data_IF_835314475275
#
_entry.id   IF_835314475275
#
_cell.length_a   1.000
_cell.length_b   1.000
_cell.length_c   1.000
_cell.angle_alpha   90.00
_cell.angle_beta   90.00
_cell.angle_gamma   90.00
#
_symmetry.space_group_name_H-M   'P 1'
#
loop_
_entity.id
_entity.type
_entity.pdbx_description
1 polymer ?
#
# COMPACT_ATOMS: atom_id res chain seq x y z
N UNK A 1 -15.20 4.52 -9.72
CA UNK A 1 -14.21 5.86 -10.37
C UNK A 1 -12.93 5.48 -9.74
N UNK A 2 -11.87 5.59 -10.28
CA UNK A 2 -10.96 5.37 -9.95
C UNK A 2 -10.13 6.08 -9.07
N UNK A 3 -9.61 6.20 -7.71
CA UNK A 3 -8.94 7.69 -7.56
C UNK A 3 -7.44 7.35 -8.31
N UNK A 4 -6.98 8.65 -8.35
CA UNK A 4 -5.60 8.81 -8.46
C UNK A 4 -4.66 7.84 -7.64
N UNK A 5 -3.52 7.32 -8.06
CA UNK A 5 -2.76 6.47 -6.56
C UNK A 5 -1.88 7.55 -6.06
N UNK A 6 -1.92 7.12 -4.64
CA UNK A 6 -1.59 7.95 -3.34
C UNK A 6 -0.21 7.29 -3.01
N UNK A 7 0.54 7.76 -3.40
CA UNK A 7 2.21 7.61 -2.52
C UNK A 7 2.37 8.01 -1.14
N UNK A 8 2.75 6.96 -0.66
CA UNK A 8 2.88 6.52 0.71
C UNK A 8 4.59 7.01 1.50
N UNK A 9 5.33 7.89 1.36
CA UNK A 9 6.15 7.67 1.51
C UNK A 9 6.71 6.82 3.34
N UNK A 10 7.65 6.25 3.51
CA UNK A 10 6.86 4.60 4.50
C UNK A 10 8.42 5.21 5.70
N UNK A 11 9.19 5.44 4.77
CA UNK A 11 10.83 5.98 5.72
C UNK A 11 11.85 4.38 4.77
N UNK A 12 13.14 4.61 6.03
CA UNK A 12 14.15 4.24 5.45
C UNK A 12 14.20 3.21 3.99
N UNK A 13 13.89 4.06 3.28
CA UNK A 13 13.65 3.63 1.78
C UNK A 13 12.55 2.92 1.12
N UNK A 14 11.90 2.69 2.36
CA UNK A 14 10.22 2.16 1.72
C UNK A 14 9.12 3.59 1.64
N UNK A 15 8.53 3.07 -0.10
CA UNK A 15 7.38 3.32 -0.55
C UNK A 15 6.26 3.05 -0.68
N UNK A 16 5.49 3.57 -0.74
CA UNK A 16 3.93 2.39 -1.08
C UNK A 16 2.93 3.30 -1.45
N UNK A 17 2.76 2.46 -2.80
CA UNK A 17 1.63 3.37 -4.04
C UNK A 17 -0.02 2.13 -3.41
N UNK A 18 -0.78 3.34 -3.10
CA UNK A 18 -2.16 2.84 -2.54
C UNK A 18 -2.90 3.35 -3.98
N UNK A 19 -3.43 2.38 -4.26
CA UNK A 19 -4.83 2.36 -5.98
C UNK A 19 -6.20 2.05 -4.86
N UNK A 20 -7.35 2.70 -5.20
CA UNK A 20 -8.23 2.22 -4.66
C UNK A 20 -9.16 2.40 -6.10
N UNK A 21 -10.36 1.37 -6.16
CA UNK A 21 -11.57 1.45 -6.95
C UNK A 21 -12.78 1.15 -6.57
N UNK A 22 -13.83 2.32 -6.67
CA UNK A 22 -14.79 2.19 -5.83
C UNK A 22 -15.67 1.69 -7.50
N UNK A 23 -16.58 0.69 -6.59
CA UNK A 23 -17.76 -0.09 -7.18
C UNK A 23 -18.88 0.37 -7.20
N UNK A 24 -20.00 0.45 -7.75
CA UNK A 24 -21.34 0.91 -8.12
C UNK A 24 -22.16 0.37 -7.04
N UNK A 25 -21.49 -1.04 -6.77
CA UNK A 25 -22.17 -1.45 -5.34
C UNK A 25 -22.22 -1.10 -3.89
N UNK A 26 -21.08 0.45 -4.07
CA UNK A 26 -20.69 1.08 -2.64
C UNK A 26 -19.82 0.05 -1.85
N UNK A 27 -19.30 -0.46 -2.22
CA UNK A 27 -17.83 -1.49 -1.88
C UNK A 27 -16.38 -0.88 -3.05
N UNK A 28 -15.48 -1.01 -2.19
CA UNK A 28 -13.98 -0.67 -2.82
C UNK A 28 -13.03 -1.98 -3.15
N UNK A 29 -11.89 -1.68 -3.84
CA UNK A 29 -10.86 -2.71 -3.92
C UNK A 29 -9.59 -1.61 -3.77
N UNK A 30 -8.58 -2.40 -3.12
CA UNK A 30 -7.54 -1.48 -2.42
C UNK A 30 -6.25 -2.23 -3.08
N UNK A 31 -5.59 -1.82 -3.32
CA UNK A 31 -4.03 -2.19 -3.84
C UNK A 31 -3.23 -1.06 -3.17
N UNK A 32 -2.75 -1.95 -2.41
CA UNK A 32 -1.21 -1.20 -1.67
C UNK A 32 0.06 -2.12 -2.19
N UNK A 33 0.67 -1.47 -3.18
CA UNK A 33 2.01 -2.14 -3.59
C UNK A 33 3.43 -1.36 -2.77
N UNK A 34 3.98 -2.37 -2.42
CA UNK A 34 5.20 -1.74 -1.39
C UNK A 34 6.68 -1.98 -1.93
N UNK A 35 7.21 -0.89 -1.65
CA UNK A 35 8.73 -1.42 -2.21
C UNK A 35 9.64 -0.10 -1.58
N UNK A 36 11.32 -1.23 -1.21
CA UNK A 36 11.98 -0.84 -0.58
C UNK A 36 13.36 -0.46 -1.73
N UNK A 37 14.19 0.75 -1.73
CA UNK A 37 15.05 0.79 -2.60
C UNK A 37 14.30 1.04 -3.92
N UNK A 38 13.26 1.38 -4.64
CA UNK A 38 12.51 0.95 -5.67
C UNK A 38 12.67 -0.55 -6.39
N UNK A 39 12.76 -1.31 -5.58
CA UNK A 39 12.36 -3.02 -5.85
C UNK A 39 11.07 -3.21 -4.63
N UNK A 40 10.63 -3.62 -6.06
CA UNK A 40 8.75 -4.03 -5.58
C UNK A 40 8.95 -5.17 -4.30
N UNK A 41 8.26 -5.03 -2.96
CA UNK A 41 8.56 -6.33 -1.91
C UNK A 41 7.05 -7.05 -1.97
N UNK A 42 6.34 -6.53 -1.36
CA UNK A 42 4.89 -6.81 -1.92
C UNK A 42 3.85 -6.02 -2.25
N UNK A 43 2.59 -6.92 -2.80
CA UNK A 43 1.54 -6.37 -3.23
C UNK A 43 0.45 -6.78 -2.11
N UNK A 44 -0.06 -5.87 -1.05
CA UNK A 44 -1.23 -6.18 -0.94
C UNK A 44 -3.04 -5.82 -1.63
N UNK A 45 -3.48 -6.93 -1.38
CA UNK A 45 -4.92 -6.76 -2.19
C UNK A 45 -6.07 -7.02 -1.20
N UNK A 46 -6.87 -5.86 -1.12
CA UNK A 46 -8.16 -6.00 -0.23
C UNK A 46 -9.44 -5.96 -1.16
N UNK A 47 -10.32 -6.73 -1.04
CA UNK A 47 -11.52 -6.76 -2.25
C UNK A 47 -12.63 -6.63 -1.26
N UNK A 48 -13.64 -6.22 -2.14
CA UNK A 48 -14.72 -5.79 -1.54
C UNK A 48 -14.75 -5.16 0.02
N UNK A 49 -14.11 -4.36 -0.08
CA UNK A 49 -14.01 -3.55 1.55
C UNK A 49 -15.27 -2.51 1.70
N UNK A 50 -16.00 -2.12 2.44
CA UNK A 50 -17.23 -1.00 2.50
C UNK A 50 -16.21 -0.12 2.07
N UNK A 51 -17.12 0.98 1.18
CA UNK A 51 -16.66 2.42 1.19
C UNK A 51 -16.84 3.42 1.67
N UNK A 52 -15.72 3.29 2.85
CA UNK A 52 -15.42 4.39 3.56
C UNK A 52 -14.81 5.15 3.26
N UNK A 53 -14.49 6.32 3.83
CA UNK A 53 -13.48 7.19 3.76
C UNK A 53 -11.33 6.48 3.99
N UNK A 54 -11.87 5.58 5.05
CA UNK A 54 -10.68 4.62 5.88
C UNK A 54 -10.43 3.80 5.12
N UNK A 55 -10.59 3.39 4.04
CA UNK A 55 -9.98 2.53 2.89
C UNK A 55 -8.22 2.75 2.61
N UNK A 56 -8.06 3.91 2.47
CA UNK A 56 -6.76 4.42 2.16
C UNK A 56 -5.51 4.09 3.34
N UNK A 57 -6.32 4.25 4.97
CA UNK A 57 -5.70 4.43 5.84
C UNK A 57 -5.36 2.71 6.53
N UNK A 58 -6.54 2.23 5.95
CA UNK A 58 -6.60 0.36 6.54
C UNK A 58 -5.38 0.09 5.25
N UNK A 59 -5.23 0.32 4.16
CA UNK A 59 -4.22 -0.31 3.93
C UNK A 59 -2.47 0.33 3.58
N UNK A 60 -2.64 1.50 4.28
CA UNK A 60 -1.45 2.13 4.73
C UNK A 60 -1.06 1.29 5.86
N UNK A 61 -1.92 1.13 7.06
CA UNK A 61 -1.71 0.47 8.41
C UNK A 61 -1.21 -0.66 7.90
N UNK A 62 -1.97 -1.93 6.98
CA UNK A 62 -1.52 -2.90 6.67
C UNK A 62 0.17 -3.24 6.15
N UNK A 63 0.19 -2.25 5.17
CA UNK A 63 1.94 -1.87 4.36
C UNK A 63 2.58 -1.76 5.69
N UNK A 64 2.34 -1.08 7.02
CA UNK A 64 3.11 -0.49 7.89
C UNK A 64 3.06 -1.68 8.69
N UNK A 65 2.37 -2.70 8.70
CA UNK A 65 2.63 -3.80 10.02
C UNK A 65 3.57 -5.12 8.75
N UNK A 66 3.25 -5.45 7.31
CA UNK A 66 4.35 -5.85 6.85
C UNK A 66 5.95 -5.10 6.85
N UNK A 67 6.03 -3.89 7.02
CA UNK A 67 7.25 -3.32 7.19
C UNK A 67 8.14 -3.83 8.40
N UNK A 68 7.25 -3.61 9.54
CA UNK A 68 7.50 -3.90 10.85
C UNK A 68 7.79 -5.61 10.94
N UNK A 69 7.30 -6.40 10.09
CA UNK A 69 8.21 -7.59 10.11
C UNK A 69 8.86 -8.22 8.92
N UNK A 70 9.44 -7.19 7.71
CA UNK A 70 10.01 -7.76 6.64
C UNK A 70 11.26 -6.44 7.10
N UNK A 71 12.53 -7.67 6.97
CA UNK A 71 13.76 -6.00 6.78
C UNK A 71 13.62 -5.89 5.21
N UNK A 72 13.62 -4.52 5.15
CA UNK A 72 14.14 -3.78 4.45
C UNK A 72 15.93 -4.19 4.11
N UNK A 73 16.12 -4.99 3.18
CA UNK A 73 17.73 -5.17 2.74
C UNK A 73 18.48 -3.76 2.62
N UNK A 74 19.16 -3.28 3.77
CA UNK A 74 19.94 -1.99 3.55
C UNK A 74 20.78 -2.36 2.20
N UNK A 75 20.66 -1.37 0.84
CA UNK A 75 21.77 -1.92 0.14
C UNK A 75 23.17 -1.31 0.60
N UNK A 76 23.73 -2.93 0.92
CA UNK A 76 24.70 -3.33 1.51
C UNK A 76 26.39 -2.65 0.51
N UNK A 77 26.32 -1.46 0.71
CA UNK A 77 27.22 -1.00 0.30
C UNK A 77 28.56 -1.17 0.39
N UNK A 78 29.16 -2.24 -0.70
CA UNK A 78 30.28 -3.91 -0.61
C UNK A 78 31.56 -3.26 -0.13
#
# INVERSE_FOLDING_TARGET
MNQAPVHVYLGEGWACQIEVQFKPNGTCDGRAEVSCNGLRRCVLVALNLEASDDAIEHLTHRAQAYMADAACPQDDEG
#
